data_IF_722901669803
#
_entry.id   IF_722901669803
#
_cell.length_a   1.000
_cell.length_b   1.000
_cell.length_c   1.000
_cell.angle_alpha   90.00
_cell.angle_beta   90.00
_cell.angle_gamma   90.00
#
_symmetry.space_group_name_H-M   'P 1'
#
loop_
_entity.id
_entity.type
_entity.pdbx_description
1 polymer ?
#
# COMPACT_ATOMS: atom_id res chain seq x y z
N UNK A 1 -9.06 10.85 2.56
CA UNK A 1 -8.63 9.42 2.10
C UNK A 1 -8.42 8.82 3.94
N UNK A 2 -8.91 7.57 3.58
CA UNK A 2 -8.93 7.00 5.22
C UNK A 2 -7.35 6.44 5.50
N UNK A 3 -7.28 6.51 6.88
CA UNK A 3 -6.03 6.58 7.36
C UNK A 3 -5.77 4.86 7.22
N UNK A 4 -6.70 4.11 7.63
CA UNK A 4 -6.88 2.89 7.99
C UNK A 4 -6.58 2.02 6.75
N UNK A 5 -6.91 2.39 5.64
CA UNK A 5 -6.40 1.66 4.32
C UNK A 5 -4.82 1.66 4.06
N UNK A 6 -4.16 2.25 4.77
CA UNK A 6 -2.55 3.03 4.49
C UNK A 6 -1.79 1.87 5.96
N UNK A 7 -2.67 0.98 6.61
CA UNK A 7 -1.69 0.32 7.32
C UNK A 7 -0.47 -0.57 6.52
N UNK A 8 0.66 -1.04 6.50
CA UNK A 8 1.63 -1.33 5.79
C UNK A 8 0.75 -3.31 5.94
N UNK A 9 1.00 -4.21 4.77
CA UNK A 9 0.46 -5.16 5.37
C UNK A 9 1.85 -6.65 5.33
N UNK A 10 2.78 -5.35 5.71
CA UNK A 10 4.02 -6.37 6.63
C UNK A 10 4.03 -6.19 7.64
N UNK A 11 4.36 -7.28 8.44
CA UNK A 11 3.91 -7.12 9.86
C UNK A 11 4.91 -6.43 10.80
N UNK A 12 6.39 -6.90 9.85
CA UNK A 12 7.46 -5.76 10.44
C UNK A 12 7.56 -4.04 10.29
N UNK A 13 6.66 -4.24 9.31
CA UNK A 13 6.51 -2.23 9.03
C UNK A 13 5.39 -1.56 9.90
N UNK A 14 4.63 -2.30 10.81
CA UNK A 14 3.48 -1.87 11.77
C UNK A 14 3.70 -1.04 12.94
N UNK A 15 4.69 -1.68 13.49
CA UNK A 15 4.98 -0.91 14.70
C UNK A 15 5.98 0.55 14.31
N UNK A 16 6.67 0.51 13.49
CA UNK A 16 7.42 2.00 13.24
C UNK A 16 6.15 2.72 12.65
N UNK A 17 5.48 1.82 11.91
CA UNK A 17 4.14 2.96 11.19
C UNK A 17 3.18 3.62 11.85
N UNK A 18 2.65 2.80 13.31
CA UNK A 18 1.80 3.18 14.15
C UNK A 18 2.87 4.09 14.98
N UNK A 19 3.86 3.95 15.56
CA UNK A 19 4.21 4.60 16.02
C UNK A 19 4.84 6.33 15.87
N UNK A 20 4.27 6.20 14.17
CA UNK A 20 4.41 7.36 13.59
C UNK A 20 2.72 8.10 13.86
N UNK A 21 1.89 7.20 13.69
CA UNK A 21 0.48 7.78 14.12
C UNK A 21 0.05 7.96 15.10
N UNK A 22 1.02 7.47 16.45
CA UNK A 22 1.27 7.86 18.18
C UNK A 22 1.84 9.28 17.96
N UNK A 23 2.92 10.03 17.80
CA UNK A 23 3.57 11.23 17.84
C UNK A 23 2.89 12.31 16.91
N UNK A 24 2.29 11.95 15.93
CA UNK A 24 1.31 12.34 14.87
C UNK A 24 0.05 13.38 15.21
N UNK A 25 -0.62 13.93 14.67
CA UNK A 25 -1.90 14.71 14.66
C UNK A 25 -2.94 14.16 14.40
N UNK A 26 -3.18 12.91 13.71
CA UNK A 26 -4.07 12.16 12.86
C UNK A 26 -4.39 10.83 13.86
N UNK A 27 -3.96 10.50 14.96
CA UNK A 27 -4.35 9.38 15.79
C UNK A 27 -5.73 9.08 16.43
N UNK A 28 -6.21 10.42 16.79
CA UNK A 28 -7.76 10.34 16.96
C UNK A 28 -8.66 9.66 15.93
N UNK A 29 -8.25 10.02 14.80
CA UNK A 29 -9.15 9.90 13.10
C UNK A 29 -8.58 8.18 12.93
N UNK A 30 -7.21 8.21 13.06
CA UNK A 30 -6.95 6.47 12.75
C UNK A 30 -8.20 5.80 13.75
N UNK A 31 -8.16 6.13 15.46
CA UNK A 31 -8.53 5.70 16.47
C UNK A 31 -10.49 5.07 15.68
N UNK A 32 -11.16 6.57 15.19
CA UNK A 32 -12.06 6.14 14.71
C UNK A 32 -12.04 5.77 13.42
N UNK A 33 -11.66 5.37 12.54
CA UNK A 33 -11.64 4.36 11.81
C UNK A 33 -11.50 3.55 11.86
N UNK A 34 -10.60 2.58 12.48
CA UNK A 34 -10.70 1.33 13.38
C UNK A 34 -11.52 0.99 14.09
N UNK A 35 -12.32 1.60 14.74
CA UNK A 35 -13.54 1.58 15.77
C UNK A 35 -14.67 1.17 14.76
N UNK A 36 -14.91 1.42 13.53
CA UNK A 36 -15.95 1.66 12.58
C UNK A 36 -15.73 0.21 12.20
N UNK A 37 -14.46 -0.28 11.89
CA UNK A 37 -13.98 -1.42 10.95
C UNK A 37 -13.74 -2.74 12.04
N UNK A 38 -13.78 -2.72 13.15
CA UNK A 38 -13.60 -3.46 14.30
C UNK A 38 -15.22 -4.04 14.90
N UNK A 39 -15.52 -2.86 14.78
CA UNK A 39 -16.93 -3.10 15.76
C UNK A 39 -17.01 -2.49 16.99
N UNK A 40 -17.67 -2.61 17.73
CA UNK A 40 -17.62 -1.75 19.22
C UNK A 40 -17.11 -3.22 19.89
N UNK A 41 -15.89 -3.39 20.20
CA UNK A 41 -15.48 -4.25 21.32
C UNK A 41 -15.44 -4.14 22.62
N UNK A 42 -15.32 -5.00 23.73
CA UNK A 42 -15.01 -4.55 24.78
C UNK A 42 -13.63 -3.85 24.97
N UNK A 43 -13.86 -2.70 25.46
CA UNK A 43 -12.52 -1.56 25.48
C UNK A 43 -11.48 -2.55 26.62
N UNK A 44 -10.19 -2.89 26.37
CA UNK A 44 -9.28 -3.07 27.19
C UNK A 44 -8.74 -1.58 27.10
N UNK A 45 -7.51 -1.70 28.19
CA UNK A 45 -6.64 -0.49 28.57
C UNK A 45 -5.14 -0.41 27.52
N UNK A 46 -4.66 -0.08 27.34
CA UNK A 46 -2.82 -0.03 27.32
C UNK A 46 -2.23 -0.77 28.27
N UNK A 47 -2.65 -1.02 29.40
CA UNK A 47 -2.04 -1.62 30.75
C UNK A 47 -1.91 -3.35 30.34
N UNK A 48 -4.01 -3.54 30.47
CA UNK A 48 -4.06 -4.78 29.75
C UNK A 48 -3.60 -5.35 28.54
N UNK A 49 -3.25 -4.86 27.70
CA UNK A 49 -3.03 -4.95 26.29
C UNK A 49 -1.24 -5.62 26.49
N UNK A 50 -0.89 -4.24 26.80
CA UNK A 50 0.67 -4.40 26.81
C UNK A 50 1.30 -4.96 28.17
N UNK A 51 0.62 -5.37 29.09
CA UNK A 51 1.13 -5.77 30.69
C UNK A 51 2.43 -5.02 30.51
N UNK A 52 3.75 -5.72 31.05
CA UNK A 52 4.91 -5.44 31.58
C UNK A 52 5.43 -4.77 30.72
N UNK A 53 5.16 -4.78 29.07
CA UNK A 53 5.68 -4.09 28.03
C UNK A 53 5.68 -2.81 28.28
N UNK A 54 4.79 -2.17 28.95
CA UNK A 54 4.21 -0.52 28.58
C UNK A 54 5.21 0.39 29.25
N UNK A 55 6.37 -0.31 30.11
CA UNK A 55 7.59 0.37 30.73
C UNK A 55 7.72 0.76 29.04
N UNK A 56 8.90 -0.89 28.48
CA UNK A 56 9.47 -0.61 27.41
C UNK A 56 9.06 -0.14 26.13
N UNK A 57 7.76 0.04 26.03
CA UNK A 57 7.36 1.13 24.92
C UNK A 57 7.47 2.44 25.25
N UNK A 58 7.14 2.83 26.30
CA UNK A 58 7.64 4.28 26.87
C UNK A 58 9.32 4.92 26.24
N UNK A 59 10.28 3.63 26.41
CA UNK A 59 11.25 3.66 26.72
C UNK A 59 11.85 3.74 25.34
N UNK A 60 11.34 2.33 24.46
CA UNK A 60 12.00 2.07 22.93
C UNK A 60 11.48 2.24 22.29
N UNK A 61 9.52 2.30 22.06
CA UNK A 61 8.81 2.01 20.94
C UNK A 61 8.00 1.06 20.99
N UNK A 62 7.16 0.95 19.81
CA UNK A 62 6.44 -0.56 20.19
C UNK A 62 7.17 -1.32 19.28
N UNK A 63 8.25 -1.44 18.29
CA UNK A 63 9.06 -2.21 17.97
C UNK A 63 9.58 -3.31 19.09
N UNK A 64 9.91 -3.11 20.52
CA UNK A 64 9.91 -4.06 21.14
C UNK A 64 8.50 -5.10 21.60
N UNK A 65 7.58 -5.07 20.82
CA UNK A 65 6.31 -5.56 21.31
C UNK A 65 6.08 -6.89 20.39
N UNK A 66 5.47 -8.23 21.23
CA UNK A 66 5.34 -9.40 19.91
C UNK A 66 4.21 -8.67 19.14
N UNK A 67 4.21 -9.22 18.32
CA UNK A 67 3.21 -8.96 16.85
C UNK A 67 1.79 -9.49 17.35
N UNK A 68 1.76 -9.88 18.02
CA UNK A 68 0.36 -10.69 18.70
C UNK A 68 -0.08 -9.18 19.79
N UNK A 69 0.53 -8.97 19.88
CA UNK A 69 0.25 -7.48 20.90
C UNK A 69 -0.07 -6.79 19.99
N UNK A 70 0.74 -6.30 19.09
CA UNK A 70 0.66 -5.12 17.77
C UNK A 70 -0.96 -5.47 17.11
N UNK A 71 -1.07 -6.64 16.95
CA UNK A 71 -2.84 -6.89 16.74
C UNK A 71 -3.89 -7.16 17.39
N UNK A 72 -3.40 -7.23 18.62
CA UNK A 72 -4.12 -6.65 19.66
C UNK A 72 -4.91 -5.09 20.11
N UNK A 73 -3.45 -4.44 20.36
CA UNK A 73 -3.87 -2.77 19.67
C UNK A 73 -4.57 -1.94 18.70
N UNK A 74 -4.56 -2.91 17.21
CA UNK A 74 -5.42 -2.66 16.45
C UNK A 74 -6.63 -3.02 16.75
N UNK A 75 -6.94 -4.16 17.62
CA UNK A 75 -8.27 -4.69 17.31
C UNK A 75 -8.98 -4.07 18.92
N UNK A 76 -8.05 -3.17 19.37
CA UNK A 76 -8.08 -2.09 20.28
C UNK A 76 -8.24 -1.16 20.40
N UNK A 77 -8.68 0.02 19.24
CA UNK A 77 -7.96 1.17 19.11
C UNK A 77 -7.57 2.13 19.67
N UNK A 78 -8.87 2.07 20.82
CA UNK A 78 -8.70 3.46 22.21
C UNK A 78 -7.41 3.21 22.65
N UNK A 79 -7.09 1.78 23.66
CA UNK A 79 -5.62 2.45 23.65
C UNK A 79 -4.17 2.76 23.07
N UNK A 80 -4.55 2.74 21.87
CA UNK A 80 -3.74 3.70 21.07
C UNK A 80 -3.85 5.09 21.85
N UNK A 81 -4.87 6.04 21.95
CA UNK A 81 -4.79 7.04 23.02
C UNK A 81 -3.84 7.04 24.26
N UNK A 82 -4.25 6.04 24.98
CA UNK A 82 -3.71 5.45 26.07
C UNK A 82 -2.40 5.59 26.16
N UNK A 83 -1.77 4.69 25.28
CA UNK A 83 -0.21 4.93 24.97
C UNK A 83 0.17 6.39 24.25
N UNK A 84 -0.32 6.90 23.28
CA UNK A 84 -0.34 8.46 23.59
C UNK A 84 0.10 9.39 24.41
N UNK A 85 -0.92 9.15 25.74
CA UNK A 85 -0.64 9.57 26.72
C UNK A 85 0.19 9.28 27.48
N UNK A 86 0.53 7.52 27.92
CA UNK A 86 1.87 7.65 28.47
C UNK A 86 3.50 8.00 27.64
N UNK A 87 3.17 8.53 26.45
CA UNK A 87 4.58 8.61 25.81
C UNK A 87 4.17 10.25 25.84
N UNK A 88 3.48 10.87 25.92
CA UNK A 88 3.20 12.22 26.49
C UNK A 88 4.07 12.67 27.40
N UNK A 89 3.86 11.41 28.69
CA UNK A 89 3.92 12.17 30.25
C UNK A 89 5.64 11.75 30.54
N UNK A 90 5.42 10.44 29.91
CA UNK A 90 6.95 9.60 30.79
C UNK A 90 7.60 9.56 29.21
N UNK A 91 7.41 9.53 28.26
CA UNK A 91 8.34 8.45 26.94
C UNK A 91 9.72 9.66 27.02
N UNK A 92 10.45 8.71 26.07
CA UNK A 92 12.13 8.58 26.39
C UNK A 92 12.63 10.02 25.21
N UNK A 93 13.62 10.49 25.05
CA UNK A 93 14.20 10.55 24.13
C UNK A 93 14.09 10.34 22.70
N UNK A 94 13.92 9.14 22.51
CA UNK A 94 13.26 8.04 21.14
C UNK A 94 12.23 8.68 20.88
N UNK A 95 10.37 9.16 21.63
CA UNK A 95 9.73 9.54 20.95
C UNK A 95 9.52 11.18 20.71
N UNK A 96 10.45 12.02 21.00
CA UNK A 96 11.18 13.06 21.01
C UNK A 96 11.66 12.94 19.52
N UNK A 97 12.47 12.36 19.83
CA UNK A 97 13.32 12.82 18.09
C UNK A 97 12.49 12.01 16.66
N UNK A 98 11.66 10.91 17.21
CA UNK A 98 10.83 10.32 16.07
C UNK A 98 9.33 12.10 15.97
N UNK A 99 8.86 12.14 16.79
CA UNK A 99 8.03 13.12 16.53
C UNK A 99 8.68 14.30 15.45
N UNK A 100 9.93 14.86 16.12
CA UNK A 100 10.81 16.28 15.47
C UNK A 100 10.74 15.48 13.84
N UNK A 101 10.89 14.01 13.45
CA UNK A 101 11.43 13.98 12.09
C UNK A 101 10.43 14.08 11.41
N UNK A 102 9.12 13.69 12.15
CA UNK A 102 7.50 13.30 11.92
C UNK A 102 7.14 15.11 11.00
N UNK A 103 7.55 16.38 12.52
CA UNK A 103 7.31 17.09 11.92
C UNK A 103 7.80 18.16 10.41
N UNK A 104 9.36 17.43 10.45
CA UNK A 104 9.99 17.96 9.71
C UNK A 104 9.49 17.30 8.21
N UNK A 105 8.99 16.25 8.22
CA UNK A 105 8.16 15.29 6.88
C UNK A 105 7.02 16.27 6.44
N UNK A 106 6.57 16.67 7.76
CA UNK A 106 4.84 16.97 7.40
C UNK A 106 5.22 18.70 6.87
N UNK A 107 5.86 19.50 7.29
CA UNK A 107 6.56 20.98 6.68
C UNK A 107 6.89 20.75 5.73
N UNK A 108 8.02 19.71 5.38
CA UNK A 108 8.46 19.33 3.92
C UNK A 108 7.12 19.53 2.80
N UNK A 109 6.42 18.28 3.19
CA UNK A 109 5.17 18.38 2.07
C UNK A 109 4.39 19.09 2.12
N UNK A 110 4.27 20.32 3.20
CA UNK A 110 3.13 21.21 3.10
C UNK A 110 4.13 22.77 2.40
N UNK A 111 4.85 22.65 2.77
CA UNK A 111 5.69 23.68 1.26
C UNK A 111 5.63 23.21 0.20
N UNK A 112 5.67 22.34 -0.35
CA UNK A 112 5.69 21.27 -1.85
C UNK A 112 4.52 21.26 -2.02
N UNK A 113 3.81 21.37 -1.54
CA UNK A 113 2.30 21.65 -1.82
C UNK A 113 2.11 23.63 -2.23
N UNK A 114 2.13 24.13 -1.24
CA UNK A 114 2.18 25.72 -1.17
C UNK A 114 3.08 25.65 -2.69
N UNK A 115 4.11 25.64 -2.76
CA UNK A 115 5.15 26.27 -3.92
C UNK A 115 4.47 25.25 -5.30
N UNK A 116 3.90 24.19 -5.36
CA UNK A 116 3.11 23.39 -6.26
C UNK A 116 1.92 24.46 -6.96
N UNK A 117 1.21 25.19 -5.60
CA UNK A 117 0.08 25.55 -6.17
C UNK A 117 0.42 26.92 -6.12
N UNK A 118 1.09 27.74 -5.66
CA UNK A 118 1.62 28.86 -6.09
C UNK A 118 2.15 29.31 -7.25
N UNK A 119 2.60 28.26 -8.12
CA UNK A 119 3.26 27.97 -9.78
C UNK A 119 2.32 27.41 -10.56
N UNK A 120 1.55 26.98 -10.15
CA UNK A 120 -0.01 26.74 -11.31
C UNK A 120 -1.10 27.38 -11.60
N UNK A 121 -0.95 28.92 -10.26
CA UNK A 121 -2.02 29.58 -10.04
C UNK A 121 -1.66 31.33 -10.97
N UNK A 122 -1.55 31.48 -12.10
CA UNK A 122 -2.08 32.43 -12.62
C UNK A 122 -0.96 33.02 -14.11
N UNK A 123 -1.41 32.32 -15.25
CA UNK A 123 -1.15 33.15 -16.45
C UNK A 123 -2.64 34.73 -16.85
N UNK A 124 -2.47 35.08 -16.01
CA UNK A 124 -2.88 36.78 -16.19
C UNK A 124 -2.13 37.14 -16.69
N UNK A 125 -1.77 37.38 -17.97
CA UNK A 125 -1.30 38.93 -18.42
C UNK A 125 -1.93 39.92 -18.00
N UNK A 126 -1.17 41.10 -17.26
CA UNK A 126 -1.32 42.11 -17.52
C UNK A 126 0.13 42.89 -17.33
N UNK A 127 0.30 43.89 -18.37
CA UNK A 127 1.13 44.62 -18.51
C UNK A 127 0.95 45.65 -17.37
N UNK A 128 2.16 45.87 -17.01
CA UNK A 128 2.61 47.00 -16.22
C UNK A 128 4.96 46.79 -16.03
N UNK A 129 4.82 47.67 -16.92
CA UNK A 129 6.06 48.88 -16.71
C UNK A 129 5.79 49.35 -15.69
N UNK A 130 6.80 49.51 -14.79
CA UNK A 130 7.55 50.58 -14.29
C UNK A 130 8.89 50.37 -13.34
N UNK A 131 9.83 51.49 -13.77
CA UNK A 131 11.38 51.08 -13.34
C UNK A 131 11.28 52.00 -12.18
N UNK A 132 11.89 51.57 -10.97
CA UNK A 132 12.87 52.27 -9.98
C UNK A 132 13.71 51.45 -9.42
N UNK A 133 14.74 51.86 -8.71
CA UNK A 133 16.20 51.69 -8.70
C UNK A 133 16.56 51.87 -7.53
N UNK A 134 17.74 51.73 -6.89
CA UNK A 134 18.28 51.56 -5.71
C UNK A 134 18.07 50.83 -4.20
N UNK A 135 18.94 49.94 -3.67
CA UNK A 135 20.02 50.00 -3.63
C UNK A 135 20.39 49.97 -1.92
N UNK A 136 21.77 49.19 -1.62
CA UNK A 136 22.12 48.64 -0.31
C UNK A 136 21.46 47.49 0.74
N UNK A 137 22.67 46.64 0.99
CA UNK A 137 22.02 46.08 2.31
C UNK A 137 23.18 44.61 3.08
N UNK A 138 24.57 44.84 3.02
CA UNK A 138 25.60 43.97 3.67
C UNK A 138 24.99 43.56 5.26
N UNK A 139 25.51 41.87 5.14
CA UNK A 139 25.67 41.98 6.68
C UNK A 139 24.66 41.14 7.66
N UNK A 140 25.19 40.15 7.77
CA UNK A 140 25.47 39.54 9.32
C UNK A 140 25.56 38.13 9.32
N UNK A 141 26.60 38.65 10.28
CA UNK A 141 27.51 37.32 11.18
C UNK A 141 26.86 36.25 11.57
N UNK A 142 26.89 35.43 11.64
CA UNK A 142 28.13 34.35 12.73
C UNK A 142 27.83 34.86 14.51
N UNK A 143 27.56 32.86 14.96
CA UNK A 143 27.71 32.99 16.33
C UNK A 143 27.32 31.84 16.19
N UNK A 144 28.09 30.50 16.83
CA UNK A 144 28.35 29.86 17.84
C UNK A 144 27.52 28.85 18.67
N UNK A 145 27.90 27.41 18.78
CA UNK A 145 28.69 26.81 19.34
C UNK A 145 28.50 26.82 21.11
N UNK A 146 28.01 26.09 21.91
CA UNK A 146 27.95 25.04 23.10
C UNK A 146 27.44 24.11 23.35
N UNK A 147 28.06 22.81 23.61
CA UNK A 147 28.88 22.45 24.63
C UNK A 147 27.39 22.07 26.01
N UNK A 148 27.71 21.00 26.30
CA UNK A 148 26.81 20.49 27.61
C UNK A 148 26.16 19.47 27.70
N UNK A 149 26.42 17.86 27.90
CA UNK A 149 27.66 17.03 29.10
C UNK A 149 26.43 17.35 30.27
N UNK A 150 25.75 16.19 30.94
CA UNK A 150 25.21 16.23 31.86
C UNK A 150 25.39 14.57 32.31
N UNK A 151 26.09 14.01 33.09
CA UNK A 151 26.04 13.03 33.69
C UNK A 151 25.43 12.75 34.99
N UNK A 152 24.41 11.46 35.07
CA UNK A 152 24.39 11.30 36.59
C UNK A 152 22.89 10.54 37.15
N UNK A 153 22.68 9.10 36.58
CA UNK A 153 23.07 8.46 37.89
C UNK A 153 21.64 8.62 38.76
N UNK A 154 21.02 6.97 38.87
CA UNK A 154 20.08 7.24 40.34
C UNK A 154 19.20 5.67 39.71
N UNK A 155 19.72 4.38 40.70
CA UNK A 155 19.92 4.28 41.90
C UNK A 155 18.23 2.93 41.74
N UNK A 156 18.62 1.68 42.29
CA UNK A 156 19.02 0.30 42.80
C UNK A 156 17.29 0.35 43.68
N UNK A 157 16.01 -0.05 43.38
CA UNK A 157 15.29 -1.04 44.52
C UNK A 157 14.53 -1.88 43.67
N UNK A 158 14.68 -3.27 43.83
CA UNK A 158 14.06 -4.25 45.01
C UNK A 158 12.79 -3.71 45.69
N UNK A 159 11.80 -4.61 44.64
CA UNK A 159 10.72 -5.04 46.18
C UNK A 159 10.63 -6.18 45.71
N UNK A 160 9.94 -6.90 46.17
CA UNK A 160 9.38 -8.25 46.82
C UNK A 160 7.85 -8.69 46.38
N UNK A 161 7.42 -9.95 46.20
CA UNK A 161 6.78 -10.80 46.43
C UNK A 161 5.06 -10.77 45.97
N UNK A 162 5.13 -12.20 46.88
CA UNK A 162 3.46 -12.67 47.06
C UNK A 162 2.52 -12.72 45.60
N UNK A 163 2.21 -13.93 44.68
CA UNK A 163 1.13 -14.51 44.53
C UNK A 163 -0.34 -14.25 44.88
N UNK A 164 -0.94 -15.09 43.91
CA UNK A 164 -2.30 -15.43 44.45
C UNK A 164 -2.91 -16.76 42.92
N UNK A 165 -3.74 -17.56 43.21
CA UNK A 165 -4.57 -18.21 42.43
C UNK A 165 -5.97 -17.52 41.99
N UNK A 166 -6.64 -17.65 41.35
CA UNK A 166 -8.19 -17.54 41.28
C UNK A 166 -8.43 -18.49 39.70
N UNK A 167 -9.11 -19.76 39.85
CA UNK A 167 -10.48 -20.12 39.34
C UNK A 167 -11.14 -19.78 38.64
N UNK A 168 -12.09 -19.82 38.09
CA UNK A 168 -12.79 -19.01 37.04
C UNK A 168 -13.80 -20.05 35.91
N UNK A 169 -15.47 -20.46 36.39
CA UNK A 169 -15.52 -21.74 35.46
C UNK A 169 -16.42 -21.23 33.96
N UNK A 170 -15.68 -22.69 33.44
CA UNK A 170 -17.16 -22.84 32.47
C UNK A 170 -18.28 -22.68 32.39
N UNK A 171 -19.61 -22.06 31.59
CA UNK A 171 -20.81 -22.56 31.77
C UNK A 171 -21.04 -22.58 30.46
N UNK A 172 -22.23 -23.31 29.95
CA UNK A 172 -23.04 -23.70 28.58
C UNK A 172 -23.81 -22.71 28.33
N UNK A 173 -24.18 -22.56 27.33
CA UNK A 173 -25.40 -21.93 26.23
C UNK A 173 -25.86 -22.74 25.60
N UNK A 174 -27.12 -23.49 25.27
CA UNK A 174 -27.64 -23.74 23.89
C UNK A 174 -28.52 -22.93 23.52
N UNK A 175 -28.93 -22.62 21.99
CA UNK A 175 -29.51 -21.73 21.95
C UNK A 175 -30.21 -21.61 20.41
N UNK A 176 -31.07 -23.04 20.27
CA UNK A 176 -32.14 -23.45 19.21
C UNK A 176 -32.13 -21.89 18.31
N UNK A 177 -32.18 -22.17 16.70
CA UNK A 177 -33.40 -21.45 16.04
C UNK A 177 -33.22 -22.12 14.54
N UNK A 178 -34.85 -22.39 14.25
CA UNK A 178 -34.82 -23.08 13.61
C UNK A 178 -35.40 -21.82 12.42
N UNK A 179 -35.18 -21.89 11.27
CA UNK A 179 -36.50 -21.09 10.31
C UNK A 179 -36.48 -21.45 9.16
N UNK A 180 -37.17 -21.78 8.64
CA UNK A 180 -38.09 -22.06 7.11
C UNK A 180 -37.12 -22.03 5.92
N UNK A 181 -37.54 -22.69 4.98
CA UNK A 181 -38.10 -22.97 3.40
C UNK A 181 -38.34 -21.56 3.12
N UNK A 182 -38.00 -21.14 1.78
CA UNK A 182 -38.75 -20.40 0.85
C UNK A 182 -38.71 -20.80 -0.65
N UNK A 183 -39.54 -21.26 -1.43
CA UNK A 183 -39.55 -21.66 -2.34
C UNK A 183 -38.93 -20.61 -3.40
N UNK A 184 -38.32 -21.20 -4.54
CA UNK A 184 -37.90 -21.05 -6.00
C UNK A 184 -38.95 -22.23 -6.59
N UNK A 185 -39.86 -21.47 -7.49
CA UNK A 185 -40.61 -21.76 -8.07
C UNK A 185 -39.86 -20.93 -9.70
N UNK A 186 -38.96 -21.09 -10.46
CA UNK A 186 -39.24 -20.61 -12.28
C UNK A 186 -38.99 -22.09 -13.06
N UNK A 187 -40.51 -21.93 -13.97
CA UNK A 187 -40.83 -21.92 -15.39
C UNK A 187 -39.80 -23.14 -16.33
N UNK A 188 -40.53 -24.60 -16.46
CA UNK A 188 -40.74 -25.14 -17.29
C UNK A 188 -41.54 -24.82 -18.62
N UNK A 189 -41.11 -24.21 -19.28
CA UNK A 189 -42.14 -24.46 -20.88
C UNK A 189 -41.64 -24.26 -22.26
N UNK A 190 -41.33 -25.55 -21.97
CA UNK A 190 -40.78 -26.48 -23.51
C UNK A 190 -42.46 -26.72 -24.06
N UNK A 191 -42.09 -26.73 -25.50
CA UNK A 191 -43.00 -27.43 -26.77
C UNK A 191 -44.15 -26.15 -27.18
N UNK A 192 -43.47 -25.60 -28.57
CA UNK A 192 -44.55 -26.20 -29.45
C UNK A 192 -44.40 -25.10 -30.75
N UNK A 193 -43.59 -25.56 -31.70
CA UNK A 193 -43.80 -25.32 -33.46
C UNK A 193 -43.62 -26.39 -34.21
N UNK A 194 -43.99 -27.33 -34.23
CA UNK A 194 -43.54 -28.14 -35.13
C UNK A 194 -43.99 -27.88 -36.84
N UNK A 195 -43.01 -28.47 -37.55
CA UNK A 195 -42.82 -29.20 -38.29
C UNK A 195 -43.42 -28.64 -39.91
N UNK A 196 -43.01 -27.88 -41.21
CA UNK A 196 -43.48 -28.51 -42.02
C UNK A 196 -42.17 -27.60 -42.95
N UNK A 197 -41.30 -28.25 -43.75
CA UNK A 197 -40.42 -28.01 -44.64
C UNK A 197 -38.80 -28.98 -44.91
N UNK A 198 -38.84 -30.07 -44.05
CA UNK A 198 -37.54 -30.88 -44.29
C UNK A 198 -38.03 -31.80 -45.40
N UNK A 199 -37.44 -31.14 -46.97
CA UNK A 199 -37.14 -31.96 -47.77
C UNK A 199 -35.92 -31.65 -48.66
N UNK A 200 -35.23 -30.56 -48.57
CA UNK A 200 -34.07 -29.65 -49.12
C UNK A 200 -32.78 -29.35 -48.64
N UNK A 201 -32.05 -30.73 -47.70
CA UNK A 201 -30.63 -29.90 -47.28
C UNK A 201 -30.26 -31.22 -47.41
N UNK A 202 -29.69 -31.70 -47.96
CA UNK A 202 -28.73 -32.83 -47.75
C UNK A 202 -27.17 -32.78 -48.72
N UNK A 203 -27.08 -31.44 -49.36
CA UNK A 203 -25.83 -31.51 -49.68
C UNK A 203 -25.09 -29.76 -49.38
N UNK A 204 -25.60 -29.15 -47.82
CA UNK A 204 -25.04 -28.24 -47.37
C UNK A 204 -24.75 -28.33 -45.92
N UNK A 205 -24.46 -29.62 -45.75
CA UNK A 205 -23.85 -29.91 -44.02
C UNK A 205 -22.62 -29.76 -44.02
N UNK A 206 -21.91 -30.35 -45.38
CA UNK A 206 -20.67 -30.72 -45.45
C UNK A 206 -19.70 -29.92 -45.68
N UNK A 207 -19.71 -28.97 -45.95
CA UNK A 207 -19.07 -27.76 -46.31
C UNK A 207 -19.24 -26.47 -45.52
N UNK A 208 -20.35 -26.24 -44.55
CA UNK A 208 -20.44 -25.64 -43.70
C UNK A 208 -19.24 -25.97 -41.97
N UNK A 209 -19.36 -27.74 -42.04
CA UNK A 209 -18.07 -28.11 -41.30
C UNK A 209 -16.57 -27.73 -41.45
N UNK A 210 -16.19 -28.03 -42.97
CA UNK A 210 -14.96 -27.32 -43.23
C UNK A 210 -14.82 -26.31 -42.73
N UNK A 211 -15.33 -25.14 -43.30
CA UNK A 211 -15.19 -23.72 -42.88
C UNK A 211 -15.44 -23.14 -41.41
N UNK A 212 -15.98 -24.03 -40.42
CA UNK A 212 -15.67 -23.65 -39.39
C UNK A 212 -14.31 -24.25 -38.78
N UNK A 213 -14.14 -25.50 -39.33
CA UNK A 213 -13.05 -25.64 -38.67
C UNK A 213 -11.46 -25.01 -38.85
N UNK A 214 -11.59 -24.11 -40.39
CA UNK A 214 -10.60 -23.60 -40.59
C UNK A 214 -10.60 -22.08 -40.40
N UNK A 215 -11.64 -21.11 -40.08
CA UNK A 215 -11.70 -20.15 -39.18
C UNK A 215 -11.34 -20.53 -37.44
N UNK A 216 -11.39 -21.50 -37.15
CA UNK A 216 -10.94 -21.66 -35.51
C UNK A 216 -9.36 -22.13 -35.47
N UNK A 217 -8.93 -22.29 -36.62
CA UNK A 217 -7.45 -22.94 -36.46
C UNK A 217 -6.63 -21.77 -37.24
N UNK A 218 -7.14 -20.59 -37.91
CA UNK A 218 -6.16 -19.53 -38.10
C UNK A 218 -5.61 -19.15 -36.67
N UNK A 219 -4.40 -19.35 -36.85
CA UNK A 219 -3.79 -18.39 -35.46
C UNK A 219 -3.74 -16.72 -35.48
N UNK A 220 -5.14 -16.32 -34.83
CA UNK A 220 -5.18 -15.62 -34.43
C UNK A 220 -4.05 -15.13 -33.56
N UNK A 221 -2.94 -14.84 -34.46
CA UNK A 221 -1.74 -13.85 -34.10
C UNK A 221 -2.03 -12.57 -32.99
N UNK A 222 -2.53 -12.98 -32.08
CA UNK A 222 -3.16 -11.80 -31.24
C UNK A 222 -2.11 -10.86 -30.85
N UNK A 223 -1.95 -9.86 -30.99
CA UNK A 223 -1.14 -9.01 -30.34
C UNK A 223 -0.48 -9.39 -29.32
N UNK A 224 1.29 -9.42 -29.02
CA UNK A 224 1.49 -10.38 -27.85
C UNK A 224 0.65 -9.84 -26.91
N UNK A 225 -0.40 -10.54 -25.91
CA UNK A 225 -1.09 -10.47 -24.69
C UNK A 225 -0.55 -9.62 -23.50
N UNK A 226 0.45 -8.69 -23.70
CA UNK A 226 1.21 -8.75 -22.35
C UNK A 226 2.06 -7.82 -22.79
N UNK A 227 2.35 -6.20 -22.42
CA UNK A 227 3.54 -5.80 -22.18
C UNK A 227 4.08 -5.00 -21.09
N UNK A 228 5.46 -4.92 -20.91
CA UNK A 228 6.37 -4.40 -20.16
C UNK A 228 6.35 -5.81 -19.10
N UNK A 229 5.84 -5.82 -17.31
CA UNK A 229 5.40 -6.83 -16.60
C UNK A 229 4.78 -7.77 -17.22
N UNK A 230 3.65 -7.42 -17.53
CA UNK A 230 2.84 -8.87 -17.97
C UNK A 230 3.50 -9.29 -19.44
N UNK A 231 4.27 -9.12 -19.66
CA UNK A 231 5.05 -9.80 -20.74
C UNK A 231 5.16 -11.63 -20.86
N UNK A 232 4.81 -12.40 -21.07
CA UNK A 232 5.62 -13.69 -21.38
C UNK A 232 7.22 -13.60 -21.27
N UNK A 233 7.75 -13.19 -22.00
CA UNK A 233 8.65 -13.10 -22.25
C UNK A 233 9.83 -12.46 -20.97
N UNK A 234 9.40 -11.62 -20.38
CA UNK A 234 9.72 -11.05 -19.10
C UNK A 234 10.82 -12.26 -18.37
N UNK A 235 9.94 -13.59 -17.86
CA UNK A 235 10.51 -14.16 -17.04
C UNK A 235 11.57 -15.40 -17.79
N UNK A 236 11.86 -15.18 -19.02
CA UNK A 236 12.39 -16.16 -20.31
C UNK A 236 13.42 -15.94 -20.40
N UNK A 237 14.30 -14.03 -19.84
CA UNK A 237 15.19 -13.74 -19.70
C UNK A 237 16.45 -14.62 -19.14
N UNK A 238 17.44 -15.18 -19.82
CA UNK A 238 18.88 -15.92 -19.47
C UNK A 238 19.73 -14.47 -18.65
N UNK A 239 19.48 -13.44 -18.63
CA UNK A 239 20.61 -12.80 -17.77
C UNK A 239 20.53 -13.28 -15.85
N UNK A 240 21.16 -12.77 -15.80
CA UNK A 240 21.37 -12.85 -14.21
C UNK A 240 21.69 -11.74 -13.22
N UNK A 241 21.20 -11.71 -11.89
CA UNK A 241 21.72 -10.51 -11.03
C UNK A 241 21.11 -9.32 -11.79
N UNK A 242 22.16 -7.84 -11.79
CA UNK A 242 21.57 -6.88 -12.33
C UNK A 242 21.30 -6.87 -13.65
N UNK A 243 21.94 -7.70 -14.24
CA UNK A 243 21.14 -7.89 -15.70
C UNK A 243 19.96 -8.42 -15.92
N UNK A 244 19.51 -8.82 -15.02
CA UNK A 244 17.89 -9.06 -14.97
C UNK A 244 17.10 -8.44 -14.61
N UNK A 245 17.83 -7.81 -13.65
CA UNK A 245 16.70 -6.20 -12.48
C UNK A 245 16.86 -5.57 -14.07
N UNK A 246 18.29 -4.97 -14.27
CA UNK A 246 17.90 -3.66 -15.86
C UNK A 246 16.87 -4.23 -16.81
N UNK A 247 16.91 -5.98 -17.05
CA UNK A 247 15.98 -6.35 -18.28
C UNK A 247 14.63 -5.71 -17.56
N UNK A 248 14.07 -6.15 -16.18
CA UNK A 248 13.05 -6.01 -15.66
C UNK A 248 12.75 -4.34 -15.82
N UNK A 249 13.84 -3.29 -15.20
CA UNK A 249 13.80 -2.09 -15.64
C UNK A 249 13.58 -1.35 -17.08
N UNK A 250 13.82 -1.85 -18.33
CA UNK A 250 13.51 -2.05 -19.54
C UNK A 250 12.22 -2.46 -20.08
N UNK A 251 11.55 -3.41 -19.24
CA UNK A 251 10.32 -3.71 -19.37
C UNK A 251 9.35 -2.56 -18.55
N UNK A 252 9.86 -2.36 -17.42
CA UNK A 252 9.13 -1.15 -16.81
C UNK A 252 8.78 -0.12 -17.95
N UNK A 253 9.90 0.96 -18.63
CA UNK A 253 9.99 1.71 -19.06
C UNK A 253 9.54 1.23 -20.16
N UNK A 254 8.63 0.78 -20.54
CA UNK A 254 7.54 0.33 -21.96
C UNK A 254 6.29 0.86 -21.78
N UNK A 255 6.25 1.56 -20.18
CA UNK A 255 4.86 2.54 -19.25
C UNK A 255 4.94 3.66 -20.53
N UNK A 256 5.95 4.37 -20.96
CA UNK A 256 5.98 5.73 -21.49
C UNK A 256 6.04 5.29 -22.51
N UNK A 257 6.13 4.66 -23.68
CA UNK A 257 5.70 4.09 -25.16
C UNK A 257 4.61 4.79 -25.78
N UNK A 258 3.50 4.18 -25.19
CA UNK A 258 2.10 4.84 -25.31
C UNK A 258 1.55 5.85 -23.98
N UNK A 259 1.42 6.98 -24.74
CA UNK A 259 0.83 7.63 -22.97
C UNK A 259 -0.82 7.18 -23.28
N UNK A 260 -1.69 7.01 -22.13
CA UNK A 260 -2.94 6.79 -22.14
C UNK A 260 -3.62 8.41 -22.38
N UNK A 261 -4.40 8.37 -22.91
CA UNK A 261 -5.59 9.99 -23.33
C UNK A 261 -6.82 9.88 -22.24
N UNK A 262 -7.42 8.80 -21.42
CA UNK A 262 -7.80 8.78 -20.50
C UNK A 262 -8.05 8.07 -19.55
N UNK A 263 -9.07 8.04 -18.60
CA UNK A 263 -9.46 7.44 -17.10
C UNK A 263 -9.11 5.91 -17.43
N UNK A 264 -9.64 5.48 -18.37
CA UNK A 264 -10.17 4.12 -18.66
C UNK A 264 -9.07 3.54 -19.22
N UNK A 265 -8.30 4.12 -20.47
CA UNK A 265 -6.69 3.75 -20.51
C UNK A 265 -5.62 3.44 -19.87
N UNK A 266 -5.67 4.54 -18.63
CA UNK A 266 -4.69 4.94 -17.92
C UNK A 266 -5.01 3.17 -16.56
N UNK A 267 -6.43 3.24 -15.98
CA UNK A 267 -7.08 2.34 -15.35
C UNK A 267 -6.54 1.10 -15.68
N UNK A 268 -6.40 0.91 -17.44
CA UNK A 268 -5.95 -0.81 -17.71
C UNK A 268 -4.71 -0.71 -17.83
N UNK A 269 -3.97 0.03 -18.12
CA UNK A 269 -2.62 -0.13 -18.16
C UNK A 269 -1.95 -0.18 -16.64
N UNK A 270 -2.77 0.52 -16.13
CA UNK A 270 -2.09 0.40 -14.62
C UNK A 270 -2.49 -0.91 -13.66
N UNK A 271 -3.65 -1.79 -14.41
CA UNK A 271 -4.34 -2.88 -13.82
C UNK A 271 -3.17 -4.02 -14.59
N UNK A 272 -2.71 -3.81 -16.00
CA UNK A 272 -1.74 -4.91 -16.59
C UNK A 272 -0.04 -4.59 -15.84
N UNK A 273 0.08 -3.34 -15.03
CA UNK A 273 1.26 -2.91 -14.82
C UNK A 273 1.58 -4.12 -13.11
N UNK A 274 0.14 -3.87 -12.82
CA UNK A 274 -0.01 -4.41 -11.28
C UNK A 274 -0.58 -5.92 -11.32
N UNK A 275 -0.61 -6.57 -12.23
CA UNK A 275 -0.89 -7.72 -12.70
C UNK A 275 0.97 -8.37 -12.79
N UNK A 276 1.47 -7.79 -13.88
CA UNK A 276 2.55 -8.04 -13.84
C UNK A 276 3.56 -8.37 -12.48
N UNK A 277 3.51 -7.11 -11.56
CA UNK A 277 4.13 -7.43 -10.37
C UNK A 277 3.56 -8.03 -9.67
N UNK A 278 2.43 -8.82 -9.37
CA UNK A 278 1.94 -10.24 -8.87
C UNK A 278 2.43 -11.28 -9.78
N UNK A 279 2.58 -11.17 -11.01
CA UNK A 279 3.50 -12.67 -11.50
C UNK A 279 4.67 -12.63 -10.52
N UNK A 280 5.50 -11.49 -10.70
CA UNK A 280 6.93 -11.46 -10.13
C UNK A 280 6.47 -12.34 -8.83
N UNK A 281 5.91 -11.16 -7.89
CA UNK A 281 5.50 -11.75 -6.24
C UNK A 281 5.38 -13.46 -6.32
N UNK A 282 4.44 -14.03 -7.28
CA UNK A 282 3.67 -15.17 -7.12
C UNK A 282 5.63 -16.11 -7.50
N UNK A 283 6.31 -15.95 -8.43
CA UNK A 283 7.62 -16.43 -8.86
C UNK A 283 8.44 -16.75 -7.82
N UNK A 284 8.60 -15.08 -7.55
CA UNK A 284 9.64 -15.83 -6.24
C UNK A 284 9.43 -15.76 -4.81
N UNK A 285 8.12 -16.11 -4.79
CA UNK A 285 7.44 -17.12 -3.68
C UNK A 285 7.83 -18.29 -3.82
N UNK A 286 7.72 -18.19 -5.13
CA UNK A 286 7.83 -20.28 -5.44
C UNK A 286 9.74 -20.70 -5.43
N UNK A 287 10.02 -19.73 -5.05
CA UNK A 287 11.63 -19.98 -5.26
C UNK A 287 12.15 -20.01 -7.26
N UNK A 288 11.09 -19.86 -7.93
CA UNK A 288 11.50 -20.13 -9.53
C UNK A 288 12.23 -19.51 -10.35
N UNK A 289 12.94 -18.10 -9.89
CA UNK A 289 13.60 -17.34 -10.10
C UNK A 289 14.90 -17.47 -9.98
N UNK A 290 15.24 -18.48 -10.75
CA UNK A 290 16.85 -18.71 -10.34
C UNK A 290 17.69 -17.94 -10.92
N UNK A 291 17.74 -16.59 -11.58
CA UNK A 291 18.23 -15.05 -12.10
C UNK A 291 18.82 -14.90 -11.11
N UNK A 292 18.63 -14.69 -9.86
CA UNK A 292 18.96 -13.88 -8.94
C UNK A 292 19.36 -13.94 -7.56
N UNK A 293 20.49 -14.07 -6.72
CA UNK A 293 20.48 -14.66 -5.62
C UNK A 293 19.36 -14.23 -4.37
N UNK A 294 19.28 -15.06 -3.27
CA UNK A 294 18.05 -15.06 -2.18
C UNK A 294 17.98 -13.26 -1.84
N UNK A 295 19.05 -12.67 -1.00
CA UNK A 295 19.17 -11.66 -1.10
C UNK A 295 18.57 -10.31 -2.06
N UNK A 296 18.81 -10.83 -3.50
CA UNK A 296 18.07 -9.82 -4.37
C UNK A 296 16.42 -10.19 -4.75
N UNK A 297 16.34 -11.68 -4.58
CA UNK A 297 15.07 -12.26 -4.80
C UNK A 297 13.96 -11.50 -3.54
N UNK A 298 14.89 -11.84 -2.13
CA UNK A 298 14.21 -10.94 -1.14
C UNK A 298 13.55 -9.48 -1.32
N UNK A 299 14.78 -8.46 -1.56
CA UNK A 299 14.68 -7.50 -1.83
C UNK A 299 13.41 -6.97 -3.00
N UNK A 300 13.46 -7.87 -4.29
CA UNK A 300 12.65 -7.71 -5.58
C UNK A 300 11.45 -8.13 -5.00
N UNK A 301 10.90 -9.05 -4.33
CA UNK A 301 10.02 -9.30 -3.35
C UNK A 301 9.37 -8.09 -2.42
N UNK A 302 10.06 -7.82 -2.02
CA UNK A 302 9.58 -6.66 -0.65
C UNK A 302 9.11 -5.51 -1.68
N UNK A 303 10.06 -5.00 -2.64
CA UNK A 303 10.08 -3.99 -3.64
C UNK A 303 9.02 -3.88 -4.26
N UNK A 304 8.49 -5.60 -5.13
CA UNK A 304 7.33 -5.51 -6.01
C UNK A 304 5.73 -5.60 -5.08
N UNK A 305 5.90 -6.05 -3.71
CA UNK A 305 4.74 -5.58 -3.25
C UNK A 305 4.38 -4.07 -2.98
N UNK A 306 5.33 -3.09 -2.38
CA UNK A 306 5.30 -2.05 -2.19
C UNK A 306 4.98 -1.43 -3.57
N UNK A 307 5.36 -1.27 -4.72
CA UNK A 307 5.67 -0.61 -5.95
C UNK A 307 3.59 -1.48 -6.00
N UNK A 308 2.98 -2.83 -6.44
CA UNK A 308 1.93 -2.73 -6.51
C UNK A 308 1.12 -2.15 -5.52
N UNK A 309 1.32 -2.00 -4.18
CA UNK A 309 -0.26 -1.52 -3.54
C UNK A 309 -0.48 -0.04 -3.83
N UNK A 310 1.00 1.00 -4.41
CA UNK A 310 0.98 2.18 -5.11
C UNK A 310 0.11 1.93 -6.06
N UNK A 311 0.25 1.15 -7.28
CA UNK A 311 -0.32 1.33 -8.63
C UNK A 311 -1.65 0.92 -7.98
N UNK A 312 -1.78 0.05 -7.15
CA UNK A 312 -3.46 -0.16 -6.99
C UNK A 312 -3.75 0.66 -6.11
N UNK A 313 -3.50 1.98 -5.53
CA UNK A 313 -3.53 2.85 -4.72
C UNK A 313 -4.62 3.80 -6.19
N UNK A 314 -3.12 4.03 -7.03
CA UNK A 314 -3.73 4.88 -8.23
C UNK A 314 -4.75 4.49 -8.83
N UNK A 315 -4.97 3.48 -9.53
CA UNK A 315 -6.50 2.11 -9.68
C UNK A 315 -7.32 3.15 -8.74
N UNK A 316 -7.85 2.85 -7.67
CA UNK A 316 -8.70 3.14 -6.63
C UNK A 316 -9.46 4.41 -6.46
N UNK A 317 -8.04 5.43 -7.15
CA UNK A 317 -8.34 6.64 -7.32
C UNK A 317 -9.33 7.29 -8.48
N UNK A 318 -8.92 6.77 -9.45
CA UNK A 318 -9.94 6.56 -10.45
C UNK A 318 -10.81 5.86 -10.38
N UNK A 319 -11.46 5.06 -9.65
CA UNK A 319 -12.57 4.06 -9.32
C UNK A 319 -13.36 5.07 -8.47
N UNK A 320 -12.50 5.71 -7.97
CA UNK A 320 -13.26 6.32 -6.87
C UNK A 320 -13.74 8.02 -7.47
N UNK A 321 -13.20 8.43 -8.01
CA UNK A 321 -13.22 9.71 -9.25
C UNK A 321 -12.19 10.61 -7.97
N UNK A 322 -11.22 10.10 -6.96
CA UNK A 322 -10.97 10.98 -5.71
C UNK A 322 -9.48 11.85 -6.51
N UNK A 323 -9.27 12.03 -7.85
CA UNK A 323 -7.96 12.55 -8.24
C UNK A 323 -8.12 12.65 -9.57
N UNK A 324 -7.78 13.92 -10.27
CA UNK A 324 -7.86 14.28 -11.92
C UNK A 324 -7.02 13.19 -12.72
N UNK A 325 -7.75 12.58 -13.91
CA UNK A 325 -6.48 12.08 -14.91
C UNK A 325 -5.73 12.25 -14.91
N UNK A 326 -5.20 13.70 -14.73
CA UNK A 326 -3.89 14.30 -14.71
C UNK A 326 -2.99 13.78 -13.74
N UNK A 327 -3.60 14.03 -12.73
CA UNK A 327 -3.37 13.65 -11.48
C UNK A 327 -2.41 12.25 -11.14
N UNK A 328 -3.26 11.56 -11.63
CA UNK A 328 -3.37 10.10 -11.34
C UNK A 328 -2.22 9.67 -12.24
N UNK A 329 -2.27 10.28 -13.51
CA UNK A 329 -1.21 10.17 -14.11
C UNK A 329 0.10 9.94 -13.84
N UNK A 330 0.21 11.36 -13.78
CA UNK A 330 1.69 11.86 -13.14
C UNK A 330 2.17 11.01 -11.93
N UNK A 331 1.05 10.54 -11.20
CA UNK A 331 1.87 10.19 -9.86
C UNK A 331 1.81 8.80 -10.22
N UNK A 332 1.41 7.96 -11.14
CA UNK A 332 1.86 6.70 -12.16
C UNK A 332 2.83 7.01 -12.35
N UNK A 333 3.37 8.09 -13.43
CA UNK A 333 5.04 8.27 -13.98
C UNK A 333 5.81 8.21 -13.11
N UNK A 334 5.71 8.89 -12.20
CA UNK A 334 6.72 9.17 -10.84
C UNK A 334 6.93 7.72 -9.80
N UNK A 335 6.17 7.04 -9.91
CA UNK A 335 6.04 5.60 -9.63
C UNK A 335 7.00 4.67 -10.01
N UNK A 336 6.34 4.68 -11.68
CA UNK A 336 7.17 3.91 -12.50
C UNK A 336 8.46 4.10 -12.59
N UNK A 337 9.25 5.72 -12.63
CA UNK A 337 10.29 6.19 -12.63
C UNK A 337 11.03 5.82 -11.51
N UNK A 338 10.73 5.91 -10.37
CA UNK A 338 11.69 5.53 -8.89
C UNK A 338 11.28 3.64 -9.22
N UNK A 339 10.96 3.20 -9.75
CA UNK A 339 10.68 1.95 -9.58
C UNK A 339 11.82 1.73 -10.76
N UNK A 340 11.95 2.23 -11.97
CA UNK A 340 13.07 1.85 -13.11
C UNK A 340 14.58 2.14 -12.43
N UNK A 341 14.28 3.36 -11.82
CA UNK A 341 15.58 3.35 -10.96
C UNK A 341 16.18 2.62 -9.98
N UNK A 342 14.98 2.08 -8.82
CA UNK A 342 15.50 1.31 -7.95
C UNK A 342 16.16 -0.42 -8.52
N UNK A 343 15.15 -0.58 -9.87
CA UNK A 343 15.81 -1.96 -10.43
C UNK A 343 17.29 -1.76 -11.03
N UNK A 344 17.55 -0.20 -11.61
CA UNK A 344 18.88 -0.36 -12.31
C UNK A 344 19.86 -0.21 -11.31
N UNK A 345 19.20 0.46 -10.01
CA UNK A 345 20.48 0.35 -8.80
C UNK A 345 20.42 -0.96 -8.44
N UNK A 346 19.80 -1.63 -7.68
CA UNK A 346 19.87 -2.77 -7.80
C UNK A 346 19.32 -3.24 -5.99
N UNK A 347 19.45 -3.60 -4.97
CA UNK A 347 19.77 -4.52 -3.55
C UNK A 347 21.26 -3.28 -3.42
N UNK A 348 21.32 -2.34 -2.66
CA UNK A 348 22.72 -1.89 -1.76
C UNK A 348 23.79 -2.55 -1.40
N UNK A 349 24.19 -3.60 -1.67
CA UNK A 349 25.33 -4.14 -0.94
C UNK A 349 26.08 -4.10 0.44
#
# INVERSE_FOLDING_TARGET
>A
MSIAFNIPIENGLIPSWLERQITGTQLGRLVGELEVLHGQAAQRTAGDICGDFLDDVTENGLGCLPPRIITDLLRNPRSLLEIQEHVLEAGSPYWLQLSAKNDAGQRSRHLQNVVVNSLGGKNHSTHSSVADKTDRGTGYSDRQARDQQNDGQFSEADVTDDGADADVPVRPSDGRQSRRAFSSAVSDHSAMRRRRLLRWTLSSAAAAVLLITVVTQWPTNGAPRGWGFSSPDLLAFEGRDQKFLDHLADAAGQWSNKQPSDNSELRERLAQFSEGCGQLIRTLEQQQLNQLTPEAQQWLHDRCLAWKGRIDGHIAAIDNQSESFEQVRDHADETVEKLITALRTGPTA
#
